data_IF_079916562700
#
_entry.id   IF_079916562700
#
_cell.length_a   1.000
_cell.length_b   1.000
_cell.length_c   1.000
_cell.angle_alpha   90.00
_cell.angle_beta   90.00
_cell.angle_gamma   90.00
#
_symmetry.space_group_name_H-M   'P 1'
#
loop_
_entity.id
_entity.type
_entity.pdbx_description
1 polymer ?
#
# COMPACT_ATOMS: atom_id res chain seq x y z
N UNK A 1 25.85 -31.40 56.99
CA UNK A 1 25.92 -30.33 56.19
C UNK A 1 24.76 -29.97 55.47
N UNK A 2 24.02 -29.07 56.09
CA UNK A 2 23.81 -27.80 55.71
C UNK A 2 23.13 -27.65 54.69
N UNK A 3 21.94 -26.82 55.02
CA UNK A 3 20.98 -26.11 54.42
C UNK A 3 19.88 -26.60 52.99
N UNK A 4 18.83 -26.65 52.42
CA UNK A 4 17.96 -26.04 52.68
C UNK A 4 17.66 -24.83 51.79
N UNK A 5 15.64 -25.27 51.84
CA UNK A 5 15.08 -24.02 50.86
C UNK A 5 14.99 -24.54 49.44
N UNK A 6 13.92 -24.92 48.59
CA UNK A 6 12.80 -24.25 49.20
C UNK A 6 11.85 -23.08 48.03
N UNK A 7 10.84 -23.92 47.30
CA UNK A 7 9.75 -22.99 46.54
C UNK A 7 10.03 -21.86 45.37
N UNK A 8 9.49 -22.34 44.73
CA UNK A 8 8.23 -21.85 43.75
C UNK A 8 8.62 -20.21 43.44
N UNK A 9 8.00 -20.08 41.99
CA UNK A 9 7.44 -18.59 41.41
C UNK A 9 6.68 -18.25 41.95
N UNK A 10 6.99 -16.68 41.87
CA UNK A 10 5.49 -15.52 41.03
C UNK A 10 5.68 -14.30 39.76
N UNK A 11 4.93 -14.92 38.74
CA UNK A 11 4.49 -14.14 37.90
C UNK A 11 4.93 -12.69 38.48
N UNK A 12 5.68 -11.64 37.35
CA UNK A 12 6.19 -10.51 37.83
C UNK A 12 5.12 -9.07 37.09
N UNK A 13 4.85 -8.58 37.66
CA UNK A 13 3.65 -7.12 37.75
C UNK A 13 4.45 -6.29 37.87
N UNK A 14 4.52 -5.19 37.20
CA UNK A 14 5.65 -3.66 36.57
C UNK A 14 4.08 -2.74 37.75
N UNK A 15 5.01 -1.82 38.28
CA UNK A 15 4.65 -0.09 37.90
C UNK A 15 5.54 0.35 39.09
N UNK A 16 6.02 1.47 38.23
CA UNK A 16 6.25 3.15 38.61
C UNK A 16 7.32 3.42 39.97
N UNK A 17 8.25 4.75 40.02
CA UNK A 17 7.76 5.65 39.21
C UNK A 17 9.40 6.13 38.47
N UNK A 18 9.49 7.73 38.55
CA UNK A 18 10.07 8.54 37.87
C UNK A 18 11.16 8.85 38.14
N UNK A 19 12.75 9.55 37.37
CA UNK A 19 13.27 10.75 37.49
C UNK A 19 13.80 10.99 36.53
N UNK A 20 14.13 12.61 35.75
CA UNK A 20 14.59 13.20 34.57
C UNK A 20 15.84 13.49 34.59
N UNK A 21 16.73 13.11 33.75
CA UNK A 21 17.96 13.80 33.74
C UNK A 21 18.11 14.10 31.87
N UNK A 22 18.35 15.07 31.63
CA UNK A 22 18.44 15.65 30.50
C UNK A 22 19.84 15.33 29.45
N UNK A 23 19.30 15.44 27.94
CA UNK A 23 20.30 14.40 27.14
C UNK A 23 21.49 15.74 26.56
N UNK A 24 22.65 15.07 26.79
CA UNK A 24 23.44 15.98 25.69
C UNK A 24 23.79 15.78 24.38
N UNK A 25 24.07 16.88 23.59
CA UNK A 25 25.32 16.83 22.52
C UNK A 25 24.58 16.57 21.31
N UNK A 26 24.17 17.49 20.32
CA UNK A 26 23.74 17.21 18.96
C UNK A 26 25.10 17.13 18.09
N UNK A 27 24.94 16.34 17.10
CA UNK A 27 25.94 15.77 15.71
C UNK A 27 24.64 16.11 14.39
N UNK A 28 24.86 16.93 14.10
CA UNK A 28 24.12 17.67 12.31
C UNK A 28 24.29 16.42 11.84
N UNK A 29 23.04 16.07 11.69
CA UNK A 29 22.19 15.45 9.96
C UNK A 29 21.13 16.00 9.78
N UNK A 30 21.53 17.11 8.19
CA UNK A 30 20.41 17.63 8.35
C UNK A 30 18.94 16.89 7.96
N UNK A 31 17.81 16.92 8.60
CA UNK A 31 16.26 16.14 8.72
C UNK A 31 16.15 16.53 6.95
N UNK A 32 15.44 15.82 6.47
CA UNK A 32 14.95 16.21 5.23
C UNK A 32 13.69 17.50 5.85
N UNK A 33 13.55 18.09 4.46
CA UNK A 33 12.59 19.19 5.04
C UNK A 33 11.02 18.09 5.83
N UNK A 34 10.14 18.36 6.13
CA UNK A 34 8.75 18.02 6.58
C UNK A 34 8.55 18.73 5.05
N UNK A 35 8.18 18.37 4.02
CA UNK A 35 7.34 18.35 2.98
C UNK A 35 6.30 18.35 3.58
N UNK A 36 5.55 19.87 4.14
CA UNK A 36 4.27 20.17 4.16
C UNK A 36 3.63 19.48 3.23
N UNK A 37 2.51 18.41 3.55
CA UNK A 37 1.69 17.71 2.60
C UNK A 37 0.78 18.71 2.49
N UNK A 38 0.73 19.36 1.58
CA UNK A 38 -0.40 20.54 1.32
C UNK A 38 -0.36 19.20 -0.43
N UNK A 39 -0.81 18.17 0.05
CA UNK A 39 -1.84 17.12 -0.68
C UNK A 39 -3.20 18.37 -0.70
N UNK A 40 -3.54 19.29 -1.22
CA UNK A 40 -4.56 19.59 -1.92
C UNK A 40 -4.92 18.08 -2.20
N UNK A 41 -6.61 17.49 -1.89
CA UNK A 41 -7.09 16.34 -2.38
C UNK A 41 -7.07 16.55 -4.09
N UNK A 42 -6.26 16.02 -4.19
CA UNK A 42 -5.72 15.26 -6.02
C UNK A 42 -6.89 14.40 -5.98
N UNK A 43 -8.01 14.76 -6.76
CA UNK A 43 -9.40 14.09 -6.87
C UNK A 43 -8.66 12.65 -7.66
N UNK A 44 -8.69 11.66 -6.97
CA UNK A 44 -7.80 10.41 -8.15
C UNK A 44 -8.83 10.62 -9.32
N UNK A 45 -7.70 10.08 -10.19
CA UNK A 45 -8.21 10.14 -11.86
C UNK A 45 -9.85 9.57 -12.14
N UNK A 46 -9.92 8.21 -11.27
CA UNK A 46 -10.85 7.59 -11.56
C UNK A 46 -12.24 8.61 -11.32
N UNK A 47 -11.77 9.61 -9.85
CA UNK A 47 -13.08 10.37 -9.32
C UNK A 47 -13.27 11.05 -10.16
N UNK A 48 -12.32 11.65 -10.96
CA UNK A 48 -12.82 13.19 -12.64
C UNK A 48 -13.15 12.59 -13.27
N UNK A 49 -12.79 11.30 -13.84
CA UNK A 49 -13.92 10.97 -14.76
C UNK A 49 -15.42 10.49 -14.60
N UNK A 50 -15.64 9.74 -12.90
CA UNK A 50 -16.86 9.75 -12.64
C UNK A 50 -17.76 11.48 -12.62
N UNK A 51 -16.87 12.24 -12.62
CA UNK A 51 -17.77 14.03 -12.65
C UNK A 51 -17.73 14.14 -13.90
N UNK A 52 -16.49 13.51 -14.70
CA UNK A 52 -16.96 14.19 -16.18
C UNK A 52 -18.06 13.33 -16.57
N UNK A 53 -18.46 11.93 -16.05
CA UNK A 53 -19.40 11.08 -16.40
C UNK A 53 -21.17 12.21 -16.59
N UNK A 54 -20.75 12.32 -15.22
CA UNK A 54 -21.60 12.98 -14.22
C UNK A 54 -22.35 14.46 -14.92
N UNK A 55 -21.00 15.43 -15.62
CA UNK A 55 -21.52 16.33 -16.30
C UNK A 55 -22.32 16.05 -17.87
N UNK A 56 -21.55 15.15 -18.17
CA UNK A 56 -22.25 14.63 -19.87
C UNK A 56 -23.72 14.17 -19.64
N UNK A 57 -23.96 13.64 -18.64
CA UNK A 57 -25.33 12.81 -18.72
C UNK A 57 -26.35 13.80 -19.20
N UNK A 58 -27.34 13.34 -19.81
CA UNK A 58 -28.63 13.81 -19.93
C UNK A 58 -29.58 14.08 -18.77
N UNK A 59 -29.96 14.76 -18.80
CA UNK A 59 -31.24 14.84 -17.70
C UNK A 59 -32.72 13.93 -18.00
N UNK A 60 -32.27 12.82 -18.55
CA UNK A 60 -33.32 12.18 -18.59
C UNK A 60 -32.90 10.63 -18.07
N UNK A 61 -31.62 10.63 -16.83
CA UNK A 61 -31.40 9.23 -16.68
C UNK A 61 -32.22 9.09 -14.92
N UNK A 62 -33.37 9.88 -15.11
CA UNK A 62 -34.47 9.05 -14.26
C UNK A 62 -34.06 9.65 -12.68
N UNK A 63 -32.87 10.01 -12.81
CA UNK A 63 -32.50 10.87 -11.11
C UNK A 63 -32.62 12.24 -11.22
N UNK A 64 -32.92 13.33 -10.55
CA UNK A 64 -33.66 14.70 -10.67
C UNK A 64 -32.36 15.70 -10.51
N UNK A 65 -32.42 16.41 -11.30
CA UNK A 65 -31.65 17.37 -11.62
C UNK A 65 -30.50 17.97 -9.82
N UNK A 66 -31.66 17.84 -8.95
CA UNK A 66 -30.85 17.89 -7.22
C UNK A 66 -30.28 16.84 -7.11
N UNK A 67 -30.65 15.94 -7.12
CA UNK A 67 -29.75 14.55 -6.69
C UNK A 67 -28.99 14.48 -7.63
N UNK A 68 -28.24 14.97 -8.66
CA UNK A 68 -27.14 14.72 -9.43
C UNK A 68 -26.25 15.88 -8.95
N UNK A 69 -27.08 17.18 -8.09
CA UNK A 69 -25.90 17.90 -7.94
C UNK A 69 -25.63 17.74 -6.22
N UNK A 70 -26.25 17.35 -6.01
CA UNK A 70 -25.93 16.51 -4.23
C UNK A 70 -24.84 15.95 -4.39
N UNK A 71 -24.88 14.92 -5.72
CA UNK A 71 -23.86 13.34 -5.89
C UNK A 71 -22.35 14.37 -6.17
N UNK A 72 -22.57 15.16 -7.29
CA UNK A 72 -21.52 16.02 -8.44
C UNK A 72 -20.78 16.66 -6.59
N UNK A 73 -21.61 17.34 -5.63
CA UNK A 73 -21.40 18.04 -4.61
C UNK A 73 -20.51 17.32 -3.17
N UNK A 74 -20.86 16.39 -3.00
CA UNK A 74 -20.57 14.80 -2.05
C UNK A 74 -18.92 14.58 -2.95
N UNK A 75 -18.81 14.45 -3.80
CA UNK A 75 -18.10 13.30 -5.04
C UNK A 75 -16.69 14.84 -4.75
N UNK A 76 -17.06 15.81 -5.07
CA UNK A 76 -16.33 17.54 -4.97
C UNK A 76 -16.07 17.38 -3.82
N UNK A 77 -16.48 16.80 -2.84
CA UNK A 77 -16.35 17.33 -1.15
C UNK A 77 -15.08 16.94 -0.60
N UNK A 78 -14.12 17.82 -0.09
CA UNK A 78 -12.65 17.01 0.73
C UNK A 78 -12.93 15.91 1.57
N UNK A 79 -13.72 16.05 2.28
CA UNK A 79 -14.30 14.75 3.21
C UNK A 79 -14.87 13.37 2.55
N UNK A 80 -15.16 13.49 1.22
CA UNK A 80 -15.68 12.35 0.70
C UNK A 80 -14.32 11.65 -0.17
N UNK A 81 -13.33 12.32 0.35
CA UNK A 81 -11.42 12.03 0.02
C UNK A 81 -10.60 11.46 1.28
N UNK A 82 -11.98 10.75 2.51
CA UNK A 82 -11.48 10.31 3.40
C UNK A 82 -10.18 9.35 2.48
N UNK A 83 -8.71 10.04 3.36
CA UNK A 83 -7.62 9.53 2.77
C UNK A 83 -7.80 7.76 2.36
N UNK A 84 -8.03 7.85 1.62
CA UNK A 84 -7.88 5.88 1.15
C UNK A 84 -6.27 5.24 2.22
N UNK A 85 -6.55 4.80 3.28
CA UNK A 85 -5.39 4.45 3.98
C UNK A 85 -4.53 3.65 2.18
N UNK A 86 -3.24 4.18 1.95
CA UNK A 86 -3.09 3.83 1.26
C UNK A 86 -2.02 2.24 1.36
N UNK A 87 -3.09 1.38 0.89
CA UNK A 87 -2.17 -0.33 1.52
C UNK A 87 -0.72 -0.17 0.63
N UNK A 88 -0.16 0.30 1.56
CA UNK A 88 1.65 -0.11 1.14
C UNK A 88 1.81 -1.06 0.33
N UNK A 89 1.86 -1.37 -0.82
CA UNK A 89 2.21 -2.48 -1.16
C UNK A 89 3.77 -3.04 -1.01
N UNK A 90 4.14 -4.16 -0.40
CA UNK A 90 5.51 -4.50 -0.72
C UNK A 90 5.61 -6.06 -1.68
N UNK A 91 7.04 -5.69 -2.01
CA UNK A 91 7.47 -6.38 -3.17
C UNK A 91 7.40 -8.09 -1.90
N UNK A 92 6.88 -8.81 -2.93
CA UNK A 92 7.01 -10.55 -2.40
C UNK A 92 8.72 -10.71 -2.39
N UNK A 93 9.15 -10.68 -3.42
CA UNK A 93 11.04 -10.66 -3.20
C UNK A 93 11.64 -9.77 -4.29
N UNK A 94 12.83 -9.81 -4.04
CA UNK A 94 13.50 -8.91 -5.23
C UNK A 94 13.87 -9.90 -6.11
N UNK A 95 14.29 -9.27 -7.20
CA UNK A 95 15.51 -9.72 -8.64
C UNK A 95 14.76 -11.09 -9.68
N UNK A 96 13.36 -9.92 -9.63
CA UNK A 96 12.40 -11.10 -10.41
C UNK A 96 12.75 -11.10 -11.81
N UNK A 97 13.77 -10.57 -12.55
CA UNK A 97 14.13 -10.58 -13.97
C UNK A 97 14.99 -12.14 -13.79
N UNK A 98 15.88 -12.37 -12.76
CA UNK A 98 16.63 -13.67 -12.51
C UNK A 98 15.34 -15.11 -12.44
N UNK A 99 14.31 -14.72 -11.52
CA UNK A 99 13.24 -15.57 -11.60
C UNK A 99 12.98 -16.31 -12.82
N UNK A 100 12.23 -14.73 -13.90
CA UNK A 100 11.57 -14.90 -15.02
C UNK A 100 12.62 -15.81 -15.98
N UNK A 101 14.56 -15.75 -15.71
CA UNK A 101 15.27 -16.24 -16.77
C UNK A 101 15.26 -17.52 -16.20
N UNK A 102 14.92 -18.53 -14.66
CA UNK A 102 15.05 -19.28 -14.01
C UNK A 102 13.62 -20.57 -14.52
N UNK A 103 12.60 -19.37 -14.85
CA UNK A 103 11.29 -20.14 -14.87
C UNK A 103 11.47 -20.83 -16.55
N UNK A 104 12.10 -19.94 -17.68
CA UNK A 104 12.34 -19.69 -19.04
C UNK A 104 13.29 -20.95 -19.19
N UNK A 105 14.10 -21.48 -18.15
CA UNK A 105 15.36 -22.19 -18.54
C UNK A 105 14.36 -23.86 -18.33
N UNK A 106 13.47 -23.88 -17.51
CA UNK A 106 12.87 -25.13 -17.02
C UNK A 106 11.75 -25.49 -17.82
N UNK A 107 10.85 -24.45 -18.02
CA UNK A 107 9.75 -24.98 -19.15
C UNK A 107 10.49 -24.94 -20.43
N UNK A 108 11.43 -24.00 -20.78
CA UNK A 108 12.18 -24.62 -22.13
C UNK A 108 11.99 -26.19 -23.05
N UNK A 109 11.91 -26.96 -22.03
CA UNK A 109 11.53 -28.60 -22.69
C UNK A 109 10.27 -29.37 -22.96
N UNK A 110 9.17 -28.22 -21.96
CA UNK A 110 7.72 -28.71 -21.67
C UNK A 110 7.19 -27.82 -23.01
N UNK A 111 7.82 -26.45 -23.64
CA UNK A 111 7.25 -26.09 -24.40
C UNK A 111 6.41 -26.89 -25.91
N UNK A 112 7.27 -27.79 -26.06
CA UNK A 112 7.34 -28.29 -27.13
C UNK A 112 6.00 -29.64 -27.14
N UNK A 113 5.42 -29.90 -25.89
CA UNK A 113 4.94 -30.76 -25.23
C UNK A 113 3.71 -30.20 -24.93
N UNK A 114 3.37 -28.86 -24.29
CA UNK A 114 2.31 -28.28 -23.59
C UNK A 114 2.05 -26.81 -24.29
N UNK A 115 1.19 -26.48 -25.00
CA UNK A 115 0.72 -25.24 -25.22
C UNK A 115 0.40 -24.36 -24.40
N UNK A 116 0.35 -24.31 -23.09
CA UNK A 116 0.25 -23.65 -22.07
C UNK A 116 1.74 -23.47 -21.69
N UNK A 117 2.90 -23.58 -21.87
CA UNK A 117 3.92 -23.79 -21.51
C UNK A 117 4.93 -23.16 -22.46
N UNK A 118 4.15 -23.41 -24.00
CA UNK A 118 4.66 -22.05 -24.93
C UNK A 118 4.11 -21.07 -24.95
N UNK A 119 3.08 -20.99 -24.08
CA UNK A 119 2.06 -19.47 -24.23
C UNK A 119 3.27 -18.82 -22.77
N UNK A 120 3.17 -19.05 -21.98
CA UNK A 120 3.67 -19.01 -20.74
C UNK A 120 5.38 -18.34 -21.23
N UNK A 121 6.24 -18.95 -21.66
CA UNK A 121 7.15 -18.93 -22.30
C UNK A 121 6.96 -17.79 -23.37
N UNK A 122 6.15 -17.54 -24.15
CA UNK A 122 6.10 -16.23 -24.84
C UNK A 122 5.59 -15.22 -24.18
N UNK A 123 4.68 -15.23 -23.24
CA UNK A 123 4.20 -13.88 -22.28
C UNK A 123 5.31 -13.36 -21.37
N UNK A 124 6.32 -14.31 -20.63
CA UNK A 124 7.57 -13.71 -20.11
C UNK A 124 8.58 -13.71 -20.77
N UNK A 125 8.25 -13.53 -21.99
CA UNK A 125 9.57 -12.63 -23.13
C UNK A 125 8.86 -11.39 -24.02
N UNK A 126 7.83 -11.02 -23.28
CA UNK A 126 7.44 -9.57 -23.84
C UNK A 126 7.95 -8.85 -22.97
N UNK A 127 8.23 -7.48 -23.55
CA UNK A 127 8.72 -5.97 -22.71
C UNK A 127 8.31 -5.71 -21.28
N UNK A 128 7.42 -6.23 -20.86
CA UNK A 128 6.37 -5.44 -19.71
C UNK A 128 7.46 -6.49 -18.51
N UNK A 129 7.84 -7.65 -19.10
CA UNK A 129 8.09 -8.73 -17.96
C UNK A 129 9.91 -8.63 -18.04
N UNK A 130 10.71 -7.78 -18.63
CA UNK A 130 12.13 -7.42 -19.22
C UNK A 130 12.55 -5.99 -17.95
#
# INVERSE_FOLDING_TARGET
MVTAMDDSCPNGVREEEEEEVTPPGQAGVEGPPAVQSTQGAETSGAMQQVLDNLGELPTSTGAKDIDLLFLRGIMESPIAHEQLEEVKLEAVQDNNVELVTEILGDISNLKVKDDSAAELSRILQEPHFQ
#
